data_IF_684086442033
#
_entry.id   IF_684086442033
#
_cell.length_a   1.000
_cell.length_b   1.000
_cell.length_c   1.000
_cell.angle_alpha   90.00
_cell.angle_beta   90.00
_cell.angle_gamma   90.00
#
_symmetry.space_group_name_H-M   'P 1'
#
loop_
_entity.id
_entity.type
_entity.pdbx_description
1 polymer ?
#
# COMPACT_ATOMS: atom_id res chain seq x y z
N UNK A 1 6.52 -9.53 -1.37
CA UNK A 1 7.82 -10.24 -0.79
C UNK A 1 6.91 -11.64 -1.26
N UNK A 2 7.60 -12.66 -1.54
CA UNK A 2 7.54 -14.09 -2.46
C UNK A 2 7.66 -14.82 -1.20
N UNK A 3 7.27 -15.92 -0.76
CA UNK A 3 7.79 -16.85 -0.04
C UNK A 3 9.35 -17.08 0.12
N UNK A 4 9.85 -17.14 1.01
CA UNK A 4 11.68 -17.43 1.35
C UNK A 4 11.95 -17.37 3.23
N UNK A 5 13.39 -17.47 2.73
CA UNK A 5 13.93 -16.91 4.31
C UNK A 5 14.31 -15.76 4.38
N UNK A 6 14.03 -14.73 5.87
CA UNK A 6 14.75 -13.23 5.58
C UNK A 6 14.90 -12.90 7.34
N UNK A 7 15.32 -11.76 7.43
CA UNK A 7 15.71 -11.66 9.03
C UNK A 7 15.06 -9.70 9.30
N UNK A 8 14.47 -10.10 10.09
CA UNK A 8 14.03 -8.75 10.90
C UNK A 8 14.33 -8.82 12.11
N UNK A 9 15.34 -7.15 12.28
CA UNK A 9 15.86 -7.00 13.76
C UNK A 9 16.99 -8.02 14.19
N UNK A 10 17.93 -8.45 12.96
CA UNK A 10 18.56 -9.70 13.44
C UNK A 10 17.87 -11.41 13.67
N UNK A 11 16.30 -11.12 13.49
CA UNK A 11 15.52 -12.69 14.09
C UNK A 11 15.42 -13.29 12.42
N UNK A 12 15.71 -14.98 12.38
CA UNK A 12 15.18 -15.07 11.04
C UNK A 12 13.93 -15.65 11.29
N UNK A 13 13.31 -14.93 9.76
CA UNK A 13 11.91 -14.86 9.74
C UNK A 13 11.88 -15.90 8.20
N UNK A 14 10.86 -16.90 8.52
CA UNK A 14 10.18 -17.24 7.18
C UNK A 14 8.65 -16.90 6.94
N UNK A 15 8.94 -16.60 5.19
CA UNK A 15 7.78 -16.33 4.76
C UNK A 15 7.30 -17.48 3.79
N UNK A 16 5.84 -18.03 4.47
CA UNK A 16 5.71 -18.73 3.60
C UNK A 16 3.76 -18.85 3.28
N UNK A 17 3.08 -18.70 2.50
CA UNK A 17 2.02 -18.76 2.38
C UNK A 17 1.25 -17.57 2.58
N UNK A 18 1.68 -16.73 1.98
CA UNK A 18 1.24 -14.90 2.62
C UNK A 18 1.97 -14.67 4.26
N UNK A 19 2.05 -15.58 5.02
CA UNK A 19 2.39 -15.00 6.42
C UNK A 19 4.25 -15.03 6.29
N UNK A 20 4.45 -14.22 7.34
CA UNK A 20 5.91 -13.66 8.01
C UNK A 20 5.69 -14.44 9.48
N UNK A 21 6.63 -15.39 9.92
CA UNK A 21 6.71 -15.93 11.10
C UNK A 21 8.14 -16.20 11.31
N UNK A 22 8.30 -15.96 13.03
CA UNK A 22 9.88 -16.19 13.54
C UNK A 22 9.98 -17.79 13.54
N UNK A 23 11.25 -18.74 13.73
CA UNK A 23 11.21 -19.86 13.74
C UNK A 23 10.43 -20.45 14.97
N UNK A 24 10.26 -19.18 16.01
CA UNK A 24 9.47 -19.69 16.85
C UNK A 24 7.86 -20.17 16.87
N UNK A 25 7.62 -19.85 15.31
CA UNK A 25 6.09 -19.85 15.13
C UNK A 25 5.83 -18.51 15.30
N UNK A 26 5.57 -17.45 16.08
CA UNK A 26 5.23 -16.24 16.42
C UNK A 26 4.92 -15.31 15.12
N UNK A 27 4.17 -14.46 14.89
CA UNK A 27 4.11 -13.51 13.55
C UNK A 27 5.04 -12.70 13.72
N UNK A 28 5.74 -11.91 12.86
CA UNK A 28 6.99 -11.45 12.42
C UNK A 28 6.82 -10.42 11.66
N UNK A 29 5.73 -9.39 11.85
CA UNK A 29 5.18 -8.49 11.06
C UNK A 29 3.99 -8.94 9.94
N UNK A 30 3.92 -8.34 8.66
CA UNK A 30 2.81 -8.88 7.59
C UNK A 30 3.82 -8.29 6.42
N UNK A 31 3.17 -9.49 5.42
CA UNK A 31 3.66 -8.99 3.76
C UNK A 31 2.41 -8.27 2.71
N UNK A 32 1.50 -8.12 3.68
CA UNK A 32 0.78 -7.19 3.16
C UNK A 32 0.94 -5.81 2.61
N UNK A 33 0.34 -5.01 0.99
CA UNK A 33 0.83 -4.16 0.81
C UNK A 33 0.12 -2.89 1.23
N UNK A 34 -0.13 -2.04 0.67
CA UNK A 34 -0.95 -1.27 1.53
C UNK A 34 -2.27 -0.96 0.15
N UNK A 35 -2.19 -0.87 -0.83
CA UNK A 35 -3.09 -1.50 -2.01
C UNK A 35 -4.81 -2.45 -1.82
N UNK A 36 -3.90 -3.44 -0.99
CA UNK A 36 -4.51 -4.78 -0.79
C UNK A 36 -4.72 -4.88 0.83
N UNK A 37 -4.40 -3.74 1.43
CA UNK A 37 -5.09 -3.25 3.26
C UNK A 37 -5.84 -2.32 2.40
N UNK A 38 -5.95 -1.35 1.47
CA UNK A 38 -7.60 -0.60 1.41
C UNK A 38 -8.41 -1.30 0.42
N UNK A 39 -7.87 -2.45 -0.28
CA UNK A 39 -8.86 -3.32 -1.05
C UNK A 39 -9.74 -4.24 -0.11
N UNK A 40 -8.97 -4.90 0.64
CA UNK A 40 -9.20 -5.19 2.16
C UNK A 40 -10.73 -4.63 3.08
N UNK A 41 -9.79 -3.25 3.52
CA UNK A 41 -11.23 -2.72 3.50
C UNK A 41 -12.40 -2.22 3.06
N UNK A 42 -12.14 -2.30 2.02
CA UNK A 42 -13.44 -1.94 1.01
C UNK A 42 -14.04 -2.94 0.95
N UNK A 43 -13.61 -4.46 0.29
CA UNK A 43 -14.51 -5.77 -0.08
C UNK A 43 -14.56 -6.80 0.67
N UNK A 44 -13.51 -6.49 2.63
CA UNK A 44 -14.09 -7.58 3.32
C UNK A 44 -14.51 -6.94 5.00
N UNK A 45 -14.45 -5.68 4.85
CA UNK A 45 -14.83 -4.94 5.80
C UNK A 45 -15.55 -4.34 5.56
N UNK A 46 -16.15 -4.25 4.29
CA UNK A 46 -17.54 -3.29 4.06
C UNK A 46 -16.93 -1.43 4.16
N UNK A 47 -16.16 -1.17 4.08
CA UNK A 47 -15.73 0.85 3.82
C UNK A 47 -15.97 0.74 3.05
N UNK A 48 -16.58 2.26 3.09
CA UNK A 48 -16.27 3.75 2.01
C UNK A 48 -14.78 3.33 0.84
N UNK A 49 -14.47 3.57 -0.05
CA UNK A 49 -13.65 3.96 -0.87
C UNK A 49 -12.76 4.94 0.07
N UNK A 50 -13.92 6.20 -0.23
CA UNK A 50 -13.05 7.52 0.28
C UNK A 50 -12.74 7.24 2.02
N UNK A 51 -13.20 6.72 2.88
CA UNK A 51 -12.98 6.22 3.94
C UNK A 51 -11.70 5.64 4.31
N UNK A 52 -11.35 4.73 3.05
CA UNK A 52 -10.78 3.82 3.28
C UNK A 52 -9.23 4.32 2.89
N UNK A 53 -9.48 5.18 1.81
CA UNK A 53 -8.08 5.56 1.15
C UNK A 53 -7.58 6.64 2.43
N UNK A 54 -8.64 7.83 3.01
CA UNK A 54 -8.19 8.59 4.18
C UNK A 54 -7.46 7.67 5.09
N UNK A 55 -7.74 6.67 5.89
CA UNK A 55 -6.88 5.95 6.69
C UNK A 55 -5.37 5.82 5.93
N UNK A 56 -5.76 5.46 4.94
CA UNK A 56 -4.31 5.01 4.25
C UNK A 56 -3.20 6.15 3.96
N UNK A 57 -3.97 7.83 3.76
CA UNK A 57 -3.26 8.55 3.29
C UNK A 57 -3.77 10.11 4.33
N UNK A 58 -4.67 10.45 4.36
CA UNK A 58 -4.85 11.76 4.93
C UNK A 58 -4.83 11.37 6.57
N UNK A 59 -5.02 10.46 7.42
CA UNK A 59 -5.39 10.46 8.68
C UNK A 59 -3.61 10.04 9.19
N UNK A 60 -2.58 9.06 8.09
CA UNK A 60 -1.20 9.07 8.66
C UNK A 60 -0.49 10.19 9.00
N UNK A 61 -0.87 11.47 7.51
CA UNK A 61 -0.05 12.76 7.35
C UNK A 61 -0.76 13.87 8.42
N UNK A 62 -1.63 13.70 8.80
CA UNK A 62 -2.03 14.29 10.03
C UNK A 62 -1.69 14.21 10.81
N UNK A 63 -1.39 12.98 11.58
CA UNK A 63 -0.79 12.42 12.48
C UNK A 63 0.95 12.87 12.36
N UNK A 64 1.48 12.66 11.58
CA UNK A 64 2.96 12.68 11.49
C UNK A 64 2.83 14.53 11.15
N UNK A 65 1.94 15.36 10.90
CA UNK A 65 2.25 16.86 10.76
C UNK A 65 2.39 16.98 9.31
N UNK A 66 2.25 16.46 8.64
CA UNK A 66 2.26 16.39 6.94
C UNK A 66 1.82 16.50 5.81
N UNK A 67 0.00 16.63 6.32
CA UNK A 67 -0.58 17.25 5.69
C UNK A 67 -1.39 18.70 5.02
N UNK A 68 -0.42 19.36 5.40
CA UNK A 68 0.02 20.82 4.42
C UNK A 68 0.61 20.15 3.76
N UNK A 69 1.17 18.75 3.27
CA UNK A 69 1.76 18.63 1.78
C UNK A 69 1.43 17.67 1.15
N UNK A 70 0.73 16.24 2.03
CA UNK A 70 0.54 14.76 1.87
C UNK A 70 -0.97 14.65 1.78
N UNK A 71 -1.28 13.36 1.72
CA UNK A 71 -2.09 13.32 2.35
C UNK A 71 -3.66 13.18 1.65
N UNK A 72 -3.59 14.18 0.39
CA UNK A 72 -4.50 14.56 0.03
C UNK A 72 -4.38 15.36 -1.35
N UNK A 73 -5.29 15.06 -2.41
CA UNK A 73 -5.57 15.70 -3.70
C UNK A 73 -5.81 17.37 -3.42
N UNK A 74 -5.09 18.10 -3.52
CA UNK A 74 -5.11 19.70 -3.50
C UNK A 74 -3.73 20.42 -4.19
N UNK A 75 -4.02 21.99 -4.98
CA UNK A 75 -3.25 22.57 -5.16
C UNK A 75 -2.33 23.11 -4.53
N UNK A 76 -1.09 23.13 -4.37
CA UNK A 76 0.45 23.31 -3.66
C UNK A 76 1.28 22.07 -2.97
N UNK A 77 -0.21 20.83 -2.87
CA UNK A 77 0.74 19.79 -1.90
C UNK A 77 1.15 18.98 -3.43
N UNK A 78 2.34 18.54 -2.76
CA UNK A 78 2.97 17.10 -3.21
C UNK A 78 2.42 16.37 -4.36
N UNK A 79 2.84 16.32 -5.82
CA UNK A 79 2.32 15.57 -6.44
C UNK A 79 2.48 13.62 -6.33
N UNK A 80 2.00 13.50 -4.93
CA UNK A 80 2.41 12.15 -5.01
C UNK A 80 0.98 11.33 -4.89
N UNK A 81 0.28 10.61 -6.21
CA UNK A 81 -0.41 9.97 -6.60
C UNK A 81 -0.87 8.60 -6.94
N UNK A 82 -2.01 8.42 -6.84
CA UNK A 82 -2.27 6.61 -7.40
C UNK A 82 -3.19 6.49 -8.31
N UNK A 83 -3.13 6.09 -9.76
CA UNK A 83 -4.34 5.68 -10.18
C UNK A 83 -4.55 4.59 -10.26
N UNK A 84 -5.87 4.27 -10.19
CA UNK A 84 -6.37 2.76 -9.61
C UNK A 84 -7.79 2.41 -10.42
N UNK A 85 -7.90 1.50 -11.25
CA UNK A 85 -9.45 0.75 -11.67
C UNK A 85 -10.45 0.79 -10.71
N UNK A 86 -11.25 0.43 -11.62
CA UNK A 86 -12.37 -0.03 -10.91
C UNK A 86 -12.53 -1.08 -9.95
N UNK A 87 -11.58 -2.31 -9.74
CA UNK A 87 -11.09 -3.15 -9.03
C UNK A 87 -10.24 -3.03 -7.92
N UNK A 88 -9.90 -1.58 -7.93
CA UNK A 88 -8.77 -0.73 -7.26
C UNK A 88 -7.49 -1.90 -6.98
N UNK A 89 -7.69 -2.17 -8.20
CA UNK A 89 -5.63 -2.21 -8.83
C UNK A 89 -4.69 -1.22 -8.90
N UNK A 90 -3.26 -0.98 -9.02
CA UNK A 90 -2.68 0.23 -9.17
C UNK A 90 -2.24 0.09 -10.17
N UNK A 91 -2.78 1.43 -11.17
CA UNK A 91 -2.53 1.30 -12.92
C UNK A 91 -1.38 2.22 -12.96
N UNK A 92 -1.38 3.20 -12.06
CA UNK A 92 0.57 4.10 -11.95
C UNK A 92 0.53 4.65 -10.83
N UNK A 93 1.46 5.06 -10.44
CA UNK A 93 2.46 6.03 -9.28
C UNK A 93 2.81 6.90 -9.54
N UNK A 94 2.53 7.84 -8.97
CA UNK A 94 2.98 9.49 -9.46
C UNK A 94 4.15 9.44 -8.01
N UNK A 95 5.48 10.34 -7.83
CA UNK A 95 5.87 10.83 -6.34
C UNK A 95 6.70 12.27 -7.50
N UNK A 96 5.85 13.18 -6.37
CA UNK A 96 6.63 14.21 -6.83
C UNK A 96 6.41 14.82 -8.41
N UNK A 97 5.73 14.60 -9.00
CA UNK A 97 4.90 14.49 -10.21
C UNK A 97 5.72 13.92 -11.17
N UNK A 98 6.63 12.94 -11.11
CA UNK A 98 6.78 11.72 -11.67
C UNK A 98 6.40 10.45 -11.74
N UNK A 99 5.97 9.76 -12.77
CA UNK A 99 5.74 8.86 -13.12
C UNK A 99 6.67 7.34 -12.38
N UNK A 100 6.47 6.74 -11.69
CA UNK A 100 7.67 5.92 -10.87
C UNK A 100 7.32 4.68 -11.03
N UNK A 101 5.85 4.30 -11.64
CA UNK A 101 4.87 2.94 -11.87
C UNK A 101 4.32 3.31 -12.40
N UNK A 102 3.81 2.68 -13.92
CA UNK A 102 2.49 2.46 -14.75
C UNK A 102 2.83 1.32 -15.45
N UNK A 103 1.34 0.53 -15.04
CA UNK A 103 1.24 -0.58 -15.32
C UNK A 103 1.25 -1.29 -16.84
N UNK A 104 2.07 -1.98 -17.49
CA UNK A 104 1.90 -2.58 -18.57
C UNK A 104 1.21 -2.91 -19.68
N UNK A 105 0.33 -2.03 -21.18
CA UNK A 105 -0.84 -2.00 -21.22
C UNK A 105 -0.53 -3.48 -22.36
N UNK A 106 -0.93 -4.72 -21.63
CA UNK A 106 -0.74 -5.93 -22.75
C UNK A 106 -1.24 -5.78 -23.55
N UNK A 107 -1.28 -5.20 -24.76
CA UNK A 107 -2.12 -5.05 -25.95
C UNK A 107 -2.02 -6.40 -26.75
N UNK A 108 -3.58 -6.83 -26.82
CA UNK A 108 -3.94 -7.67 -27.64
C UNK A 108 -3.68 -6.97 -29.05
N UNK A 109 -2.73 -7.50 -29.41
CA UNK A 109 -2.50 -7.58 -31.42
C UNK A 109 -3.06 -8.49 -31.61
#
# INVERSE_FOLDING_TARGET
MGDGEFTLGGLPVTVRNGEARLHSGSLAGSVLTMDRAVQNAVRLIGLDLPTAVAMATLHPARLLRLDDRKGSLAVGKDADLLVLDEDLNVKATIIGGEVVYDEPVIGTR
#
